data_IF_902542988679
#
_entry.id   IF_902542988679
#
_cell.length_a   1.000
_cell.length_b   1.000
_cell.length_c   1.000
_cell.angle_alpha   90.00
_cell.angle_beta   90.00
_cell.angle_gamma   90.00
#
_symmetry.space_group_name_H-M   'P 1'
#
loop_
_entity.id
_entity.type
_entity.pdbx_description
1 polymer ?
#
# COMPACT_ATOMS: atom_id res chain seq x y z
N UNK A 1 -8.35 -6.52 28.58
CA UNK A 1 -9.51 -6.98 27.82
C UNK A 1 -9.60 -8.28 26.64
N UNK A 2 -9.62 -9.69 26.92
CA UNK A 2 -9.75 -10.16 25.78
C UNK A 2 -10.50 -9.88 24.32
N UNK A 3 -9.80 -9.67 23.29
CA UNK A 3 -10.53 -9.09 21.71
C UNK A 3 -11.81 -10.44 21.44
N UNK A 4 -12.55 -10.07 20.45
CA UNK A 4 -13.25 -10.83 19.82
C UNK A 4 -12.91 -11.62 19.15
N UNK A 5 -11.52 -11.14 18.09
CA UNK A 5 -11.23 -12.05 17.53
C UNK A 5 -9.68 -12.47 18.09
N UNK A 6 -9.61 -12.72 19.26
CA UNK A 6 -8.28 -13.21 20.14
C UNK A 6 -7.67 -12.52 20.15
N UNK A 7 -7.20 -11.11 20.34
CA UNK A 7 -6.45 -10.54 20.77
C UNK A 7 -6.61 -9.66 22.11
N UNK A 8 -5.45 -8.85 21.99
CA UNK A 8 -5.66 -8.35 23.48
C UNK A 8 -5.83 -6.93 23.77
N UNK A 9 -6.23 -6.05 24.38
CA UNK A 9 -6.05 -4.88 24.68
C UNK A 9 -5.56 -4.50 25.74
N UNK A 10 -4.95 -3.93 26.49
CA UNK A 10 -4.42 -3.39 27.92
C UNK A 10 -4.54 -1.82 27.52
N UNK A 11 -4.84 -1.59 29.25
CA UNK A 11 -5.59 0.06 29.09
C UNK A 11 -5.07 0.70 30.69
N UNK A 12 -4.83 1.99 30.26
CA UNK A 12 -3.82 2.90 31.22
C UNK A 12 -4.47 4.26 31.12
N UNK A 13 -4.27 4.89 31.93
CA UNK A 13 -4.28 6.63 31.56
C UNK A 13 -3.09 7.27 31.27
N UNK A 14 -3.36 7.77 30.45
CA UNK A 14 -1.59 8.46 30.53
C UNK A 14 -2.05 10.37 29.21
N UNK A 15 -1.02 11.09 29.83
CA UNK A 15 -0.82 12.42 28.77
C UNK A 15 -0.18 12.38 27.90
N UNK A 16 0.27 10.56 27.27
CA UNK A 16 1.05 10.35 26.11
C UNK A 16 -0.34 10.28 24.81
N UNK A 17 0.16 11.17 23.66
CA UNK A 17 -0.78 11.33 22.63
C UNK A 17 -0.47 10.73 21.80
N UNK A 18 0.56 10.39 21.30
CA UNK A 18 0.74 9.79 20.03
C UNK A 18 0.98 8.07 19.58
N UNK A 19 -0.21 7.77 18.79
CA UNK A 19 -0.46 6.25 18.29
C UNK A 19 1.42 5.83 17.88
N UNK A 20 0.87 5.01 17.81
CA UNK A 20 2.22 3.64 17.37
C UNK A 20 1.85 2.31 16.95
N UNK A 21 2.42 2.37 15.64
CA UNK A 21 2.65 0.65 15.07
C UNK A 21 3.95 0.24 15.94
N UNK A 22 3.70 -1.09 16.51
CA UNK A 22 4.86 -2.00 17.39
C UNK A 22 6.09 -2.65 16.22
N UNK A 23 6.65 -2.19 16.45
CA UNK A 23 7.94 -3.04 15.42
C UNK A 23 7.76 -4.42 15.24
N UNK A 24 7.56 -5.51 15.63
CA UNK A 24 7.34 -6.67 15.71
C UNK A 24 5.91 -6.68 14.84
N UNK A 25 4.96 -6.13 14.42
CA UNK A 25 3.40 -6.23 14.58
C UNK A 25 2.76 -6.88 15.00
N UNK A 26 2.65 -7.31 16.43
CA UNK A 26 2.28 -7.73 17.48
C UNK A 26 1.04 -6.72 17.35
N UNK A 27 0.83 -5.62 17.19
CA UNK A 27 0.00 -4.57 17.91
C UNK A 27 0.21 -3.19 17.55
N UNK A 28 -0.72 -2.34 18.57
CA UNK A 28 -0.34 -0.89 17.95
C UNK A 28 -0.86 -0.32 19.46
N UNK A 29 -0.01 1.02 19.55
CA UNK A 29 -0.58 1.81 20.85
C UNK A 29 -1.33 3.18 20.27
N UNK A 30 -2.85 2.90 20.74
CA UNK A 30 -3.81 3.61 20.12
C UNK A 30 -3.78 4.75 21.23
N UNK A 31 -3.60 6.38 21.23
CA UNK A 31 -4.04 7.38 21.67
C UNK A 31 -4.85 8.09 20.99
N UNK A 32 -5.20 9.82 21.31
CA UNK A 32 -5.97 10.55 21.03
C UNK A 32 -6.34 10.44 19.17
N UNK A 33 -7.45 10.89 19.10
CA UNK A 33 -8.75 10.53 18.08
C UNK A 33 -8.90 8.99 17.59
N UNK A 34 -8.55 7.86 18.52
CA UNK A 34 -8.72 6.91 17.98
C UNK A 34 -9.66 6.25 19.24
N UNK A 35 -10.00 4.88 18.41
CA UNK A 35 -11.05 3.98 19.41
C UNK A 35 -10.79 2.57 19.57
N UNK A 36 -11.06 1.96 20.69
CA UNK A 36 -10.88 0.46 20.78
C UNK A 36 -12.21 -0.02 21.15
N UNK A 37 -12.60 -0.67 21.01
CA UNK A 37 -14.15 -1.72 20.94
C UNK A 37 -13.74 -2.21 22.56
N UNK A 38 -14.48 -1.90 23.27
CA UNK A 38 -14.89 -1.94 24.89
C UNK A 38 -15.27 -3.50 25.87
N UNK A 39 -14.83 -3.99 26.76
CA UNK A 39 -15.79 -5.16 27.30
C UNK A 39 -17.64 -5.06 27.02
N UNK A 40 -17.77 -6.34 26.92
CA UNK A 40 -19.32 -6.38 26.99
C UNK A 40 -19.70 -6.21 25.44
N UNK A 41 -18.93 -5.55 24.46
CA UNK A 41 -19.42 -5.58 23.07
C UNK A 41 -19.23 -7.29 22.20
N UNK A 42 -20.07 -7.65 21.53
CA UNK A 42 -19.82 -8.42 20.69
C UNK A 42 -19.38 -8.00 19.02
N UNK A 43 -18.22 -9.09 18.77
CA UNK A 43 -17.68 -8.75 17.44
C UNK A 43 -18.36 -9.17 16.82
N UNK A 44 -18.07 -9.64 15.21
CA UNK A 44 -19.32 -10.02 13.93
C UNK A 44 -18.96 -11.37 14.22
N UNK A 45 -18.12 -11.97 14.52
CA UNK A 45 -17.58 -13.59 14.23
C UNK A 45 -18.91 -13.97 15.59
N UNK A 46 -19.44 -13.45 16.28
CA UNK A 46 -20.21 -13.38 17.57
C UNK A 46 -19.17 -13.74 18.98
N UNK A 47 -17.93 -13.46 18.93
CA UNK A 47 -17.21 -14.03 19.98
C UNK A 47 -17.09 -12.55 20.70
N UNK A 48 -16.91 -12.09 22.64
CA UNK A 48 -17.35 -10.88 23.33
C UNK A 48 -16.21 -10.61 23.34
N UNK A 49 -16.21 -9.39 23.56
CA UNK A 49 -14.69 -8.76 24.35
C UNK A 49 -15.04 -8.77 25.76
N UNK A 50 -13.94 -9.76 26.73
CA UNK A 50 -13.61 -10.42 27.83
C UNK A 50 -13.04 -9.28 28.78
N UNK A 51 -13.16 -9.09 29.88
CA UNK A 51 -12.67 -8.76 30.61
C UNK A 51 -11.89 -10.20 31.00
N UNK A 52 -9.99 -9.68 31.00
CA UNK A 52 -9.51 -10.71 31.56
C UNK A 52 -9.10 -11.14 33.36
N UNK A 53 -8.83 -9.78 33.51
CA UNK A 53 -8.52 -9.32 35.03
C UNK A 53 -9.33 -8.31 35.92
N UNK A 54 -9.91 -8.17 36.73
CA UNK A 54 -10.12 -7.42 37.48
C UNK A 54 -9.53 -6.16 38.05
N UNK A 55 -8.34 -5.67 37.39
CA UNK A 55 -7.62 -4.67 38.28
C UNK A 55 -7.55 -3.12 37.70
N UNK A 56 -7.43 -2.74 39.02
CA UNK A 56 -7.79 -0.77 38.62
C UNK A 56 -6.85 -0.37 37.41
N UNK A 57 -7.50 0.65 36.64
CA UNK A 57 -6.64 1.25 35.33
C UNK A 57 -5.54 1.77 35.80
N UNK A 58 -3.92 1.70 35.97
CA UNK A 58 -3.00 2.87 36.39
C UNK A 58 -3.09 3.98 35.56
N UNK A 59 -2.65 5.02 36.60
CA UNK A 59 -2.30 6.36 35.68
C UNK A 59 -0.37 5.88 35.41
N UNK A 60 0.09 6.20 34.33
CA UNK A 60 1.16 6.32 33.72
C UNK A 60 1.38 7.63 33.09
N UNK A 61 2.50 8.19 33.70
CA UNK A 61 3.47 9.46 32.90
C UNK A 61 3.72 9.24 31.55
N UNK A 62 4.01 10.60 30.69
CA UNK A 62 4.47 10.90 29.27
C UNK A 62 5.34 9.47 29.58
N UNK A 63 6.57 9.41 30.32
CA UNK A 63 7.89 9.13 30.58
C UNK A 63 7.79 7.73 30.27
N UNK A 64 7.30 7.02 31.76
CA UNK A 64 6.61 5.85 31.54
C UNK A 64 6.48 5.31 30.27
N UNK A 65 5.40 5.64 29.63
CA UNK A 65 4.91 5.15 28.74
C UNK A 65 6.07 5.26 27.20
N UNK A 66 6.69 5.98 27.33
CA UNK A 66 8.00 6.12 26.28
C UNK A 66 9.26 4.81 26.93
N UNK A 67 9.40 5.18 28.54
CA UNK A 67 10.09 4.01 28.80
C UNK A 67 9.89 2.11 28.17
N UNK A 68 8.53 2.36 28.52
CA UNK A 68 8.05 0.78 27.82
C UNK A 68 8.05 0.84 26.17
N UNK A 69 7.51 1.74 25.57
CA UNK A 69 7.39 1.99 24.16
C UNK A 69 8.65 1.81 23.37
N UNK A 70 9.65 2.88 23.60
CA UNK A 70 10.76 2.84 23.01
C UNK A 70 11.37 2.08 22.38
N UNK A 71 11.74 1.26 23.13
CA UNK A 71 12.39 -0.27 22.37
C UNK A 71 11.42 -1.23 21.43
N UNK A 72 10.16 -0.92 21.08
CA UNK A 72 9.35 -0.93 20.35
C UNK A 72 8.40 -0.66 19.46
N UNK A 73 8.98 0.54 19.30
CA UNK A 73 8.35 1.44 18.17
C UNK A 73 9.59 2.22 17.12
N UNK A 74 9.13 2.12 16.06
CA UNK A 74 9.93 2.39 14.91
C UNK A 74 10.51 4.09 15.25
N UNK A 75 11.89 3.96 15.75
CA UNK A 75 12.68 5.02 15.87
C UNK A 75 12.47 6.08 14.61
N UNK A 76 11.54 7.36 14.99
CA UNK A 76 11.65 8.32 13.75
C UNK A 76 12.76 9.35 13.21
N UNK A 77 13.49 9.13 13.84
CA UNK A 77 14.60 10.04 14.31
C UNK A 77 15.99 9.51 14.21
N UNK A 78 16.50 8.20 14.17
CA UNK A 78 17.63 8.06 14.23
C UNK A 78 17.82 6.62 13.79
N UNK A 79 18.77 6.26 12.72
CA UNK A 79 18.98 5.10 11.72
C UNK A 79 18.04 5.17 10.71
N UNK A 80 18.33 5.35 9.83
CA UNK A 80 18.36 4.28 8.58
C UNK A 80 16.49 3.85 8.04
N UNK A 81 16.03 4.50 7.28
CA UNK A 81 15.63 4.26 6.16
C UNK A 81 15.22 2.95 5.91
N UNK A 82 13.98 2.57 7.03
CA UNK A 82 12.97 1.16 6.71
C UNK A 82 12.61 1.57 5.32
N UNK A 83 12.99 0.81 4.29
CA UNK A 83 11.95 1.00 2.44
C UNK A 83 10.52 1.04 3.77
N UNK A 84 9.71 2.36 2.97
CA UNK A 84 8.53 2.60 3.62
C UNK A 84 7.86 1.04 2.35
N UNK A 85 7.46 0.07 3.07
CA UNK A 85 6.88 -0.94 2.53
C UNK A 85 6.08 -1.14 1.11
N UNK A 86 7.07 -0.80 -0.08
CA UNK A 86 7.26 -0.63 -1.13
C UNK A 86 6.22 -0.42 -1.09
N UNK A 87 5.77 0.76 -1.74
CA UNK A 87 4.28 1.30 -1.52
C UNK A 87 4.28 1.06 -2.89
N UNK A 88 3.78 0.14 -4.01
CA UNK A 88 3.78 -0.68 -5.19
C UNK A 88 1.97 -0.53 -5.63
N UNK A 89 1.58 0.39 -4.89
CA UNK A 89 0.31 0.93 -4.88
C UNK A 89 -0.54 0.92 -6.23
N UNK A 90 0.60 1.67 -6.53
CA UNK A 90 0.13 2.92 -7.99
C UNK A 90 -1.13 3.42 -8.05
N UNK A 91 -1.20 3.67 -6.59
CA UNK A 91 -3.00 4.18 -6.68
C UNK A 91 -3.07 5.37 -6.29
N UNK A 92 -1.76 6.65 -6.20
CA UNK A 92 -1.65 7.58 -6.35
C UNK A 92 -2.57 8.48 -7.23
N UNK A 93 -2.82 9.67 -7.25
CA UNK A 93 -4.07 10.20 -8.06
C UNK A 93 -2.67 11.12 -9.38
N UNK A 94 -1.22 11.35 -8.55
CA UNK A 94 -0.30 11.91 -9.53
C UNK A 94 -0.15 10.79 -10.22
N UNK A 95 0.53 9.43 -10.14
CA UNK A 95 1.03 8.35 -10.72
C UNK A 95 -0.06 8.05 -11.95
N UNK A 96 -1.13 7.63 -11.40
CA UNK A 96 -2.78 7.56 -12.56
C UNK A 96 -2.63 8.69 -13.34
N UNK A 97 -2.95 10.24 -12.92
CA UNK A 97 -2.43 11.16 -14.12
C UNK A 97 -1.51 10.86 -15.10
N UNK A 98 -0.40 10.94 -14.56
CA UNK A 98 1.20 10.74 -15.65
C UNK A 98 0.86 9.46 -16.53
N UNK A 99 0.54 8.50 -16.33
CA UNK A 99 0.45 7.15 -16.78
C UNK A 99 -1.04 7.38 -18.01
N UNK A 100 -1.77 8.48 -17.86
CA UNK A 100 -3.01 8.72 -18.74
C UNK A 100 -2.46 9.95 -19.79
N UNK A 101 -1.65 10.76 -19.17
CA UNK A 101 -0.84 12.23 -20.29
C UNK A 101 0.62 10.69 -20.77
N UNK A 102 0.92 9.96 -19.92
CA UNK A 102 1.79 9.57 -21.40
C UNK A 102 1.61 8.60 -22.28
N UNK A 103 0.12 7.69 -21.85
CA UNK A 103 -0.56 7.05 -23.05
C UNK A 103 -1.02 8.29 -24.31
N UNK A 104 -1.43 9.30 -23.78
CA UNK A 104 -1.83 10.27 -24.86
C UNK A 104 -0.68 10.40 -25.86
N UNK A 105 0.76 10.46 -25.31
CA UNK A 105 1.89 10.72 -26.13
C UNK A 105 2.16 12.35 -25.96
N UNK A 106 2.06 12.98 -25.00
CA UNK A 106 2.48 14.29 -23.86
C UNK A 106 3.47 14.13 -23.63
N UNK A 107 4.43 15.21 -23.97
CA UNK A 107 6.02 15.47 -23.59
C UNK A 107 6.14 15.12 -22.11
N UNK A 108 7.11 15.65 -21.72
CA UNK A 108 7.94 15.13 -20.08
C UNK A 108 7.79 16.92 -19.73
N UNK A 109 7.73 17.91 -20.35
CA UNK A 109 8.35 19.15 -20.05
C UNK A 109 6.53 19.07 -19.62
N UNK A 110 5.40 19.03 -20.50
CA UNK A 110 3.92 19.61 -20.65
C UNK A 110 3.15 18.52 -19.29
N UNK A 111 4.33 17.83 -19.26
CA UNK A 111 3.92 16.38 -18.27
C UNK A 111 3.88 17.36 -16.61
N UNK A 112 5.26 18.00 -16.59
CA UNK A 112 5.22 18.40 -15.14
C UNK A 112 4.47 19.78 -14.81
N UNK A 113 4.40 20.53 -16.03
CA UNK A 113 3.56 22.00 -16.15
C UNK A 113 1.73 21.17 -15.53
N UNK A 114 1.77 20.25 -16.27
CA UNK A 114 -0.21 19.75 -15.75
C UNK A 114 -0.02 19.31 -14.04
N UNK A 115 1.01 18.94 -13.70
CA UNK A 115 1.25 18.33 -12.00
C UNK A 115 1.56 19.36 -11.24
N UNK A 116 1.99 20.85 -12.14
CA UNK A 116 1.88 21.68 -11.08
C UNK A 116 0.40 22.45 -10.44
N UNK A 117 -0.63 21.67 -11.45
CA UNK A 117 -1.99 21.74 -10.41
C UNK A 117 -2.18 21.02 -9.24
N UNK A 118 -1.31 20.23 -9.00
CA UNK A 118 -1.73 19.40 -7.72
C UNK A 118 -0.49 19.59 -6.66
N UNK A 119 -1.40 19.98 -5.62
CA UNK A 119 -0.21 20.83 -4.23
C UNK A 119 -0.01 20.10 -3.58
N UNK A 120 -0.48 18.54 -4.01
CA UNK A 120 0.80 17.61 -3.01
C UNK A 120 1.75 17.10 -4.16
N UNK A 121 2.12 17.40 -5.45
CA UNK A 121 3.15 16.97 -6.29
C UNK A 121 3.99 18.58 -6.46
N UNK A 122 3.41 19.59 -6.13
CA UNK A 122 4.03 20.84 -6.09
C UNK A 122 4.83 20.81 -4.21
N UNK A 123 4.25 20.63 -3.40
CA UNK A 123 4.84 20.56 -2.16
C UNK A 123 5.68 19.45 -1.93
N UNK A 124 6.20 17.88 -2.45
CA UNK A 124 6.86 17.47 -2.52
C UNK A 124 8.11 17.42 -3.13
N UNK A 125 9.06 16.65 -2.62
CA UNK A 125 10.66 16.79 -2.85
C UNK A 125 10.85 16.54 -3.92
N UNK A 126 11.64 17.36 -5.03
CA UNK A 126 12.21 16.77 -6.30
C UNK A 126 12.59 15.54 -6.95
N UNK A 127 13.13 14.31 -5.99
CA UNK A 127 13.70 13.19 -5.82
C UNK A 127 12.09 12.69 -5.94
N UNK A 128 10.48 12.85 -5.15
CA UNK A 128 10.10 12.38 -5.09
C UNK A 128 9.10 12.36 -6.72
N UNK A 129 9.04 13.64 -7.47
CA UNK A 129 8.44 13.94 -8.46
C UNK A 129 9.23 12.85 -9.11
N UNK A 130 10.47 12.97 -9.57
CA UNK A 130 11.41 12.32 -10.36
C UNK A 130 11.31 10.99 -10.47
N UNK A 131 11.16 10.35 -9.03
CA UNK A 131 10.85 9.05 -8.65
C UNK A 131 9.20 8.43 -9.41
N UNK A 132 8.20 9.47 -9.57
CA UNK A 132 6.80 8.78 -9.40
C UNK A 132 6.68 9.05 -10.82
N UNK A 133 7.11 9.75 -11.80
CA UNK A 133 7.34 9.94 -13.20
C UNK A 133 8.10 8.59 -14.07
N UNK A 134 9.22 8.51 -13.50
CA UNK A 134 9.95 7.60 -13.79
C UNK A 134 9.70 5.93 -13.64
N UNK A 135 8.72 5.59 -12.57
CA UNK A 135 7.67 4.97 -12.48
C UNK A 135 6.69 4.84 -13.40
N UNK A 136 6.31 5.71 -13.39
CA UNK A 136 5.17 5.79 -14.74
C UNK A 136 5.60 5.56 -15.96
N UNK A 137 6.35 5.97 -16.50
CA UNK A 137 6.99 6.07 -17.91
C UNK A 137 7.22 4.73 -18.48
N UNK A 138 8.67 3.63 -16.80
CA UNK A 138 8.50 2.36 -16.72
C UNK A 138 7.29 1.82 -17.38
N UNK A 139 6.65 1.56 -16.89
CA UNK A 139 5.41 1.24 -16.68
C UNK A 139 4.67 0.85 -18.37
N UNK A 140 3.79 2.56 -18.53
CA UNK A 140 3.74 2.54 -19.96
C UNK A 140 4.53 2.03 -20.97
N UNK A 141 6.13 1.79 -20.80
CA UNK A 141 6.59 1.29 -21.62
C UNK A 141 6.82 -0.23 -21.97
N UNK A 142 6.34 -1.16 -20.63
CA UNK A 142 6.34 -2.34 -20.59
C UNK A 142 5.16 -2.64 -20.92
N UNK A 143 4.35 -2.20 -20.40
CA UNK A 143 2.51 -2.29 -21.40
C UNK A 143 2.72 -2.50 -22.64
N UNK A 144 3.17 -1.31 -23.44
CA UNK A 144 3.61 -1.71 -24.86
C UNK A 144 4.43 -2.71 -25.29
N UNK A 145 5.45 -2.65 -24.76
CA UNK A 145 6.36 -4.08 -25.08
C UNK A 145 5.45 -5.59 -25.33
N UNK A 146 5.13 -5.61 -23.59
CA UNK A 146 3.77 -6.79 -23.89
C UNK A 146 2.69 -6.60 -25.19
N UNK A 147 2.17 -5.89 -24.95
CA UNK A 147 0.86 -5.81 -26.49
C UNK A 147 1.97 -6.21 -27.93
N UNK A 148 2.95 -5.81 -27.71
CA UNK A 148 3.46 -5.98 -29.05
C UNK A 148 3.96 -7.68 -28.96
N UNK A 149 4.23 -8.15 -27.80
CA UNK A 149 4.56 -9.91 -28.03
C UNK A 149 3.83 -10.52 -28.19
N UNK A 150 2.46 -10.20 -27.37
CA UNK A 150 0.69 -11.01 -27.62
C UNK A 150 0.70 -10.96 -29.28
N UNK A 151 0.34 -9.77 -29.59
CA UNK A 151 0.06 -9.68 -30.79
C UNK A 151 1.06 -10.11 -31.67
N UNK A 152 2.24 -10.52 -31.97
CA UNK A 152 3.22 -11.06 -32.94
C UNK A 152 2.71 -12.53 -32.51
N UNK A 153 2.47 -13.30 -31.16
CA UNK A 153 2.26 -14.44 -31.04
C UNK A 153 1.36 -15.07 -31.54
N UNK A 154 0.18 -14.33 -31.62
CA UNK A 154 -1.43 -14.27 -32.03
C UNK A 154 -1.27 -14.54 -33.55
N UNK A 155 -0.55 -13.68 -34.00
CA UNK A 155 0.01 -13.89 -35.76
C UNK A 155 0.52 -14.81 -36.07
N UNK A 156 1.58 -15.41 -35.20
CA UNK A 156 2.41 -16.56 -35.30
C UNK A 156 1.38 -18.35 -35.46
N UNK A 157 0.49 -18.20 -34.55
CA UNK A 157 -1.00 -18.97 -34.51
C UNK A 157 -1.93 -18.89 -35.14
N UNK A 158 -1.98 -18.10 -35.55
CA UNK A 158 -3.15 -17.76 -36.73
C UNK A 158 -2.68 -18.19 -38.08
N UNK A 159 -1.27 -18.00 -38.28
CA UNK A 159 -0.86 -18.55 -39.37
C UNK A 159 -0.83 -20.11 -40.00
N UNK A 160 -0.19 -20.84 -38.77
CA UNK A 160 -0.41 -21.95 -38.26
C UNK A 160 -1.51 -23.25 -38.69
N UNK A 161 -2.67 -22.21 -37.94
CA UNK A 161 -3.89 -23.06 -38.48
C UNK A 161 -4.45 -22.91 -39.91
N UNK A 162 -4.32 -21.48 -40.58
CA UNK A 162 -4.22 -21.57 -42.12
C UNK A 162 -3.53 -22.57 -42.91
N UNK A 163 -2.53 -23.12 -42.64
CA UNK A 163 -1.60 -23.80 -43.50
C UNK A 163 -2.07 -25.47 -43.30
N UNK A 164 -3.35 -25.57 -42.38
CA UNK A 164 -3.71 -27.15 -42.47
C UNK A 164 -5.32 -27.32 -43.20
N UNK A 165 -5.67 -26.39 -43.58
CA UNK A 165 -6.74 -27.06 -44.26
C UNK A 165 -6.85 -27.12 -45.91
N UNK A 166 -5.06 -26.77 -45.91
CA UNK A 166 -4.72 -26.98 -47.58
C UNK A 166 -4.09 -28.15 -47.62
N UNK A 167 -4.09 -28.87 -47.12
CA UNK A 167 -3.04 -30.85 -46.93
C UNK A 167 -4.73 -31.38 -47.17
N UNK A 168 -6.05 -31.48 -46.97
CA UNK A 168 -6.73 -32.17 -47.12
C UNK A 168 -7.31 -32.35 -48.25
N UNK A 169 -7.05 -31.88 -49.58
CA UNK A 169 -7.41 -31.72 -50.85
C UNK A 169 -7.08 -32.57 -51.85
N UNK A 170 -5.63 -33.29 -51.57
CA UNK A 170 -4.69 -33.78 -52.39
C UNK A 170 -4.79 -35.36 -52.42
N UNK A 171 -5.78 -36.04 -51.36
CA UNK A 171 -5.84 -37.21 -51.28
C UNK A 171 -6.91 -38.52 -52.34
N UNK A 172 -7.18 -37.87 -52.65
CA UNK A 172 -8.00 -39.04 -53.43
C UNK A 172 -8.18 -38.53 -55.05
N UNK A 173 -6.72 -39.17 -56.09
CA UNK A 173 -6.76 -39.43 -57.07
C UNK A 173 -6.31 -40.84 -57.60
#
# INVERSE_FOLDING_TARGET
>A
IKTGSGGLHIYFISDYDTNHVLTNGLGEFRASNYQCVGAGCTHPNGNKYIPLNNNLIQRLSKEEIEEILLPHIRNIGVDNSIPTGKDDSRSSLEYRKIIAELKKGTSRENIYQIMGAYSKWTTATQQYQVMTFEKAEAFVLEEKEKGKSESSEYLRNSRYKICRHKRHKFQHS
#
